data_IF_191976134894
#
_entry.id   IF_191976134894
#
_cell.length_a   1.000
_cell.length_b   1.000
_cell.length_c   1.000
_cell.angle_alpha   90.00
_cell.angle_beta   90.00
_cell.angle_gamma   90.00
#
_symmetry.space_group_name_H-M   'P 1'
#
loop_
_entity.id
_entity.type
_entity.pdbx_description
1 polymer ?
#
# COMPACT_ATOMS: atom_id res chain seq x y z
N UNK A 1 -23.72 -22.54 5.49
CA UNK A 1 -22.66 -23.01 5.61
C UNK A 1 -21.42 -21.44 5.56
N UNK A 2 -21.00 -21.37 6.93
CA UNK A 2 -19.92 -19.94 7.38
C UNK A 2 -19.94 -19.12 6.76
N UNK A 3 -20.56 -17.99 7.86
CA UNK A 3 -20.43 -16.58 7.63
C UNK A 3 -18.94 -16.43 7.98
N UNK A 4 -18.21 -15.98 7.31
CA UNK A 4 -16.75 -15.18 8.04
C UNK A 4 -17.47 -14.20 9.36
N UNK A 5 -17.48 -13.94 10.06
CA UNK A 5 -16.88 -12.92 11.36
C UNK A 5 -15.40 -12.33 11.43
N UNK A 6 -14.96 -12.01 10.57
CA UNK A 6 -13.80 -10.68 10.97
C UNK A 6 -13.86 -10.07 12.39
N UNK A 7 -13.93 -10.48 13.45
CA UNK A 7 -14.04 -9.35 14.86
C UNK A 7 -12.22 -8.61 14.61
N UNK A 8 -12.52 -7.83 14.20
CA UNK A 8 -11.06 -6.85 14.84
C UNK A 8 -11.17 -6.65 16.27
N UNK A 9 -10.56 -6.95 17.40
CA UNK A 9 -10.45 -6.70 18.04
C UNK A 9 -9.09 -5.65 18.71
N UNK A 10 -9.46 -4.17 18.70
CA UNK A 10 -8.24 -3.39 19.03
C UNK A 10 -8.23 -2.97 20.40
N UNK A 11 -7.69 -3.35 21.66
CA UNK A 11 -7.70 -2.94 22.75
C UNK A 11 -6.61 -2.23 23.32
N UNK A 12 -6.63 -0.60 23.85
CA UNK A 12 -5.71 -0.24 24.47
C UNK A 12 -6.15 0.61 25.61
N UNK A 13 -5.51 0.79 26.59
CA UNK A 13 -5.58 1.08 28.05
C UNK A 13 -6.44 2.45 27.96
N UNK A 14 -7.79 2.81 28.78
CA UNK A 14 -7.59 4.17 29.60
C UNK A 14 -8.44 5.49 28.97
N UNK A 15 -9.98 5.18 30.23
CA UNK A 15 -10.06 6.46 30.47
C UNK A 15 -11.62 6.14 31.33
N UNK A 16 -11.92 6.05 32.61
CA UNK A 16 -12.77 5.35 33.06
C UNK A 16 -14.23 6.30 33.65
N UNK A 17 -14.97 6.32 32.50
CA UNK A 17 -16.27 6.89 32.55
C UNK A 17 -17.38 6.67 31.68
N UNK A 18 -17.39 5.52 31.17
CA UNK A 18 -18.30 4.77 30.02
C UNK A 18 -19.32 3.44 30.57
N UNK A 19 -20.20 3.53 31.67
CA UNK A 19 -20.45 2.82 32.72
C UNK A 19 -21.71 1.96 32.25
N UNK A 20 -21.91 2.33 31.11
CA UNK A 20 -23.60 2.07 30.93
C UNK A 20 -23.63 2.44 28.64
N UNK A 21 -22.54 1.28 28.26
CA UNK A 21 -22.61 1.54 26.67
C UNK A 21 -22.80 -0.04 26.25
N UNK A 22 -24.19 -0.63 25.57
CA UNK A 22 -24.12 -1.72 25.22
C UNK A 22 -23.38 -2.04 24.33
N UNK A 23 -22.78 -3.92 24.23
CA UNK A 23 -22.06 -4.25 23.29
C UNK A 23 -21.95 -3.90 21.92
N UNK A 24 -20.06 -3.62 22.08
CA UNK A 24 -19.26 -3.04 20.84
C UNK A 24 -19.98 -2.01 20.15
N UNK A 25 -19.10 -0.64 20.62
CA UNK A 25 -18.91 0.66 20.70
C UNK A 25 -17.42 0.40 20.02
N UNK A 26 -16.35 0.58 19.44
CA UNK A 26 -15.36 0.94 18.98
C UNK A 26 -14.64 2.41 19.24
N UNK A 27 -14.75 2.87 20.30
CA UNK A 27 -14.36 4.40 19.90
C UNK A 27 -12.89 4.58 19.19
N UNK A 28 -13.02 5.20 18.01
CA UNK A 28 -11.96 5.94 16.78
C UNK A 28 -11.86 6.98 17.23
N UNK A 29 -10.47 7.49 18.04
CA UNK A 29 -10.29 8.87 17.68
C UNK A 29 -9.66 9.80 17.15
N UNK A 30 -9.84 10.93 16.60
CA UNK A 30 -8.93 11.09 15.70
C UNK A 30 -6.96 11.56 15.92
N UNK A 31 -6.70 10.54 15.11
CA UNK A 31 -5.27 10.77 14.90
C UNK A 31 -4.62 11.69 14.48
N UNK A 32 -3.46 12.49 14.56
CA UNK A 32 -2.82 13.85 14.10
C UNK A 32 -1.20 13.50 13.51
N UNK A 33 -1.33 13.40 12.48
CA UNK A 33 -0.13 13.20 11.72
C UNK A 33 0.67 14.31 10.89
N UNK A 34 2.07 14.65 11.33
CA UNK A 34 2.83 16.04 10.73
C UNK A 34 3.86 15.56 9.71
N UNK A 35 3.50 15.71 8.69
CA UNK A 35 4.48 16.03 7.40
C UNK A 35 5.51 17.10 7.09
N UNK A 36 6.90 17.18 7.23
CA UNK A 36 7.70 17.76 6.99
C UNK A 36 7.61 17.78 5.32
N UNK A 37 7.33 18.72 4.63
CA UNK A 37 8.00 18.83 3.26
C UNK A 37 9.03 19.55 2.72
N UNK A 38 10.51 19.02 2.14
CA UNK A 38 10.96 19.91 1.21
C UNK A 38 10.83 20.36 0.31
N UNK A 39 10.44 21.90 -0.23
CA UNK A 39 9.80 22.15 -1.66
C UNK A 39 10.85 22.39 -2.35
N UNK A 40 12.48 22.48 -2.16
CA UNK A 40 13.29 22.69 -3.03
C UNK A 40 13.67 22.46 -4.19
N UNK A 41 12.96 20.81 -4.86
CA UNK A 41 12.67 20.35 -5.64
C UNK A 41 11.13 20.80 -6.68
N UNK A 42 11.00 21.27 -6.08
CA UNK A 42 9.59 21.86 -6.69
C UNK A 42 8.90 23.57 -7.18
N UNK A 43 10.32 24.36 -6.60
CA UNK A 43 10.36 25.28 -6.29
C UNK A 43 11.33 25.93 -7.62
N UNK A 44 10.77 27.08 -9.03
CA UNK A 44 12.02 27.44 -9.24
C UNK A 44 12.87 28.15 -8.70
N UNK A 45 13.73 28.81 -9.93
CA UNK A 45 14.79 29.79 -9.42
C UNK A 45 14.44 30.88 -8.46
N UNK A 46 13.56 31.58 -9.30
CA UNK A 46 12.40 32.76 -8.76
C UNK A 46 11.76 32.89 -7.65
N UNK A 47 11.24 31.90 -7.10
CA UNK A 47 10.41 31.63 -6.28
C UNK A 47 11.37 31.03 -5.04
N UNK A 48 12.52 30.38 -5.33
CA UNK A 48 13.51 30.56 -3.83
C UNK A 48 14.04 31.59 -3.68
N UNK A 49 14.19 32.65 -4.28
CA UNK A 49 14.88 34.26 -4.02
C UNK A 49 13.71 34.91 -3.36
N UNK A 50 12.82 34.62 -3.87
CA UNK A 50 11.40 35.18 -2.61
C UNK A 50 11.01 34.60 -1.39
N UNK A 51 11.35 33.35 -1.41
CA UNK A 51 11.38 32.46 0.01
C UNK A 51 12.37 32.84 1.04
N UNK A 52 13.39 33.16 0.87
CA UNK A 52 14.31 33.42 1.53
C UNK A 52 14.97 32.34 2.58
N UNK A 53 15.28 31.33 1.79
CA UNK A 53 15.91 30.20 1.99
C UNK A 53 15.25 29.17 3.08
N UNK A 54 13.00 29.78 3.47
CA UNK A 54 12.72 28.87 4.17
C UNK A 54 11.64 27.51 3.21
N UNK A 55 12.58 26.62 2.78
CA UNK A 55 11.91 25.79 2.03
C UNK A 55 11.14 24.38 2.10
N UNK A 56 10.83 24.57 3.67
CA UNK A 56 10.49 23.30 4.02
C UNK A 56 9.02 23.84 4.91
N UNK A 57 8.06 23.24 4.56
CA UNK A 57 6.79 23.54 4.80
C UNK A 57 6.24 22.18 5.94
N UNK A 58 5.77 23.03 6.99
CA UNK A 58 5.10 21.62 7.80
C UNK A 58 3.64 21.45 7.70
N UNK A 59 3.50 20.34 7.48
CA UNK A 59 1.60 20.65 7.02
C UNK A 59 1.37 19.04 8.13
N UNK A 60 0.60 19.54 8.96
CA UNK A 60 -0.50 18.45 9.84
C UNK A 60 -1.92 18.57 9.49
N UNK A 61 -2.05 17.01 9.51
CA UNK A 61 -3.75 16.45 9.24
C UNK A 61 -4.26 16.28 10.46
N UNK A 62 -4.81 16.43 11.14
CA UNK A 62 -6.22 15.49 12.28
C UNK A 62 -6.96 14.63 11.43
N UNK A 63 -7.31 13.48 11.29
CA UNK A 63 -8.35 12.91 10.69
C UNK A 63 -8.83 11.53 11.76
N UNK A 64 -9.87 10.75 11.42
CA UNK A 64 -10.04 9.34 11.87
C UNK A 64 -9.09 8.57 11.18
N UNK A 65 -8.26 7.83 11.83
CA UNK A 65 -7.42 7.00 11.68
C UNK A 65 -8.58 5.42 10.42
N UNK A 66 -8.95 6.19 9.32
CA UNK A 66 -9.86 4.83 9.13
C UNK A 66 -9.52 5.01 7.19
N UNK A 67 -9.43 4.13 6.27
CA UNK A 67 -9.61 4.02 5.24
C UNK A 67 -10.63 3.23 4.35
N UNK A 68 -11.41 3.33 3.38
CA UNK A 68 -11.88 2.35 3.30
C UNK A 68 -11.02 0.87 2.56
N UNK A 69 -11.04 0.33 3.85
CA UNK A 69 -10.44 -1.56 3.24
C UNK A 69 -10.87 -2.37 2.13
N UNK A 70 -12.27 -1.60 1.75
CA UNK A 70 -12.64 -2.39 -0.05
C UNK A 70 -11.55 -2.71 -0.71
N UNK A 71 -10.98 -1.57 -1.32
CA UNK A 71 -10.01 -1.49 -2.45
C UNK A 71 -8.84 -0.58 -1.85
N UNK A 72 -7.74 -1.98 -2.02
CA UNK A 72 -6.37 -1.27 -1.69
C UNK A 72 -5.33 -1.80 -2.48
N UNK A 73 -4.75 -0.72 -2.68
CA UNK A 73 -3.64 -0.29 -4.27
C UNK A 73 -2.28 -1.27 -4.08
N UNK A 74 -1.35 -1.66 -4.87
CA UNK A 74 -0.63 -2.53 -4.69
C UNK A 74 0.92 -2.62 -3.70
N UNK A 75 0.92 -1.09 -3.72
CA UNK A 75 1.62 -0.80 -2.95
C UNK A 75 1.41 -0.94 -1.48
N UNK A 76 0.30 -0.49 -1.12
CA UNK A 76 -0.79 -0.49 -0.25
C UNK A 76 -0.50 -2.45 0.30
N UNK A 77 -1.03 -3.43 -0.39
CA UNK A 77 -0.75 -4.31 0.15
C UNK A 77 0.72 -5.14 -0.41
N UNK A 78 2.00 -5.31 -0.56
CA UNK A 78 3.31 -4.90 -0.30
C UNK A 78 3.60 -5.26 1.52
N UNK A 79 3.52 -6.75 1.20
CA UNK A 79 4.08 -7.56 2.27
C UNK A 79 3.02 -7.50 3.45
N UNK A 80 1.86 -8.15 2.63
CA UNK A 80 1.02 -8.74 3.30
C UNK A 80 -0.15 -10.18 3.03
N UNK A 81 0.16 -10.57 3.62
CA UNK A 81 -0.70 -11.96 3.15
C UNK A 81 -2.55 -11.68 3.37
N UNK A 82 -3.11 -11.93 2.34
CA UNK A 82 -4.56 -11.95 2.09
C UNK A 82 -5.22 -13.39 1.53
N UNK A 83 -6.36 -13.23 2.70
CA UNK A 83 -7.12 -14.64 2.64
C UNK A 83 -8.05 -15.02 1.32
N UNK A 84 -8.54 -13.98 0.79
CA UNK A 84 -9.48 -13.99 -0.35
C UNK A 84 -9.56 -12.11 -0.99
N UNK A 85 -9.86 -12.28 -1.54
CA UNK A 85 -10.41 -11.27 -3.02
C UNK A 85 -10.02 -10.88 -4.24
N UNK A 86 -10.11 -9.57 -4.93
CA UNK A 86 -10.51 -9.49 -6.17
C UNK A 86 -9.43 -8.70 -6.95
N UNK A 87 -8.76 -9.01 -7.66
CA UNK A 87 -7.52 -7.99 -8.51
C UNK A 87 -8.06 -7.54 -9.83
N UNK A 88 -7.53 -6.15 -9.96
CA UNK A 88 -7.88 -5.46 -11.37
C UNK A 88 -6.08 -5.32 -11.68
N UNK A 89 -5.63 -5.84 -12.73
CA UNK A 89 -4.18 -6.23 -13.10
C UNK A 89 -4.23 -5.21 -14.33
N UNK A 90 -5.55 -5.21 -15.05
CA UNK A 90 -4.99 -4.23 -16.18
C UNK A 90 -4.96 -2.71 -15.82
N UNK A 91 -3.48 -1.80 -16.10
CA UNK A 91 -3.18 -1.29 -16.32
C UNK A 91 -4.05 0.50 -16.35
N UNK A 92 -4.15 1.86 -15.44
CA UNK A 92 -4.47 2.79 -16.10
C UNK A 92 -4.57 3.10 -17.17
N UNK A 93 -5.22 4.26 -18.17
CA UNK A 93 -4.53 4.31 -19.46
C UNK A 93 -3.17 5.57 -19.44
N UNK A 94 -2.73 5.53 -19.94
CA UNK A 94 -1.47 6.40 -19.89
C UNK A 94 -0.60 5.78 -18.99
N UNK A 95 -0.76 4.89 -17.97
CA UNK A 95 0.60 4.47 -17.13
C UNK A 95 1.24 3.02 -17.68
N UNK A 96 2.51 3.13 -17.50
CA UNK A 96 3.49 2.22 -17.83
C UNK A 96 3.31 0.68 -16.85
N UNK A 97 2.73 -0.22 -17.12
CA UNK A 97 3.02 -1.49 -16.25
C UNK A 97 3.92 -1.94 -16.14
N UNK A 98 4.38 -2.68 -14.92
CA UNK A 98 5.48 -2.99 -14.38
C UNK A 98 5.05 -4.61 -14.26
N UNK A 99 5.96 -5.74 -14.84
CA UNK A 99 5.72 -6.71 -14.23
C UNK A 99 5.96 -7.18 -12.43
N UNK A 100 6.48 -6.41 -11.84
CA UNK A 100 6.80 -6.68 -10.46
C UNK A 100 5.28 -5.96 -9.64
N UNK A 101 4.36 -5.47 -10.42
CA UNK A 101 3.41 -4.67 -9.75
C UNK A 101 2.07 -5.56 -9.57
N UNK A 102 2.07 -6.30 -11.11
CA UNK A 102 1.03 -7.86 -11.27
C UNK A 102 1.42 -8.53 -10.57
N UNK A 103 2.94 -9.17 -10.41
CA UNK A 103 3.53 -9.87 -9.24
C UNK A 103 3.11 -9.65 -7.32
N UNK A 104 3.24 -8.84 -7.62
CA UNK A 104 2.79 -8.17 -6.09
C UNK A 104 1.43 -8.06 -5.72
N UNK A 105 1.09 -7.73 -7.21
CA UNK A 105 -0.54 -8.44 -6.61
C UNK A 105 -0.97 -10.09 -6.13
N UNK A 106 -0.69 -10.82 -7.05
CA UNK A 106 -1.05 -12.36 -7.31
C UNK A 106 -0.21 -12.79 -5.94
N UNK A 107 1.07 -12.65 -5.46
CA UNK A 107 1.48 -12.92 -4.23
C UNK A 107 1.38 -12.59 -3.65
N UNK A 108 0.18 -11.77 -3.18
CA UNK A 108 -0.25 -11.48 -1.98
C UNK A 108 -1.80 -13.01 -1.07
N UNK A 109 -1.71 -13.59 -2.67
CA UNK A 109 -3.06 -14.56 -1.87
C UNK A 109 -2.22 -16.12 -1.91
N UNK A 110 -2.56 -17.33 -0.95
CA UNK A 110 -2.19 -18.35 -1.07
C UNK A 110 -2.18 -19.65 -1.94
N UNK A 111 -3.20 -19.36 -2.25
CA UNK A 111 -4.38 -20.25 -3.50
C UNK A 111 -4.94 -19.81 -4.80
N UNK A 112 -5.06 -19.64 -6.02
CA UNK A 112 -5.51 -19.26 -6.67
C UNK A 112 -7.18 -19.51 -6.41
N UNK A 113 -7.74 -20.17 -6.01
CA UNK A 113 -9.40 -19.93 -5.64
C UNK A 113 -9.73 -18.93 -4.59
N UNK A 114 -8.29 -18.48 -3.76
CA UNK A 114 -8.84 -16.76 -2.93
C UNK A 114 -8.67 -16.14 -3.80
N UNK A 115 -8.32 -15.89 -5.05
CA UNK A 115 -8.50 -14.74 -6.07
C UNK A 115 -8.86 -14.86 -6.98
N UNK A 116 -9.92 -13.75 -7.36
CA UNK A 116 -10.90 -13.43 -8.93
C UNK A 116 -10.00 -12.31 -9.34
N UNK A 117 -10.14 -12.34 -10.62
CA UNK A 117 -9.24 -11.29 -11.73
C UNK A 117 -10.77 -10.91 -12.16
N UNK A 118 -10.66 -9.34 -11.87
CA UNK A 118 -12.03 -8.51 -12.13
C UNK A 118 -12.26 -8.49 -13.56
N UNK A 119 -11.74 -8.37 -14.72
CA UNK A 119 -11.98 -8.73 -15.68
C UNK A 119 -10.94 -9.04 -16.72
N UNK A 120 -10.93 -9.58 -17.90
CA UNK A 120 -9.79 -9.87 -18.99
C UNK A 120 -8.85 -9.03 -19.11
N UNK A 121 -7.87 -9.65 -19.46
CA UNK A 121 -6.70 -8.51 -19.65
C UNK A 121 -5.42 -10.07 -20.90
N UNK A 122 -5.13 -8.84 -21.19
CA UNK A 122 -4.07 -9.54 -22.42
C UNK A 122 -2.80 -10.30 -21.60
N UNK A 123 -2.37 -11.59 -22.31
CA UNK A 123 -0.99 -12.62 -21.63
C UNK A 123 -0.14 -11.22 -22.21
N UNK A 124 0.12 -10.03 -22.77
CA UNK A 124 1.33 -9.16 -22.87
C UNK A 124 1.80 -8.76 -21.22
N UNK A 125 0.38 -8.53 -20.16
CA UNK A 125 0.64 -8.19 -18.88
C UNK A 125 2.08 -8.89 -18.14
N UNK A 126 1.38 -10.34 -18.56
CA UNK A 126 1.97 -11.34 -17.52
C UNK A 126 3.34 -11.39 -18.74
N UNK A 127 3.87 -11.28 -20.13
CA UNK A 127 5.04 -11.69 -20.27
C UNK A 127 5.83 -10.91 -20.26
N UNK A 128 5.64 -9.67 -19.65
CA UNK A 128 6.71 -8.66 -19.53
C UNK A 128 7.97 -9.00 -19.35
N UNK A 129 8.72 -8.94 -20.08
CA UNK A 129 10.76 -8.91 -19.25
C UNK A 129 11.20 -8.57 -18.35
N UNK A 130 11.58 -8.65 -17.46
CA UNK A 130 12.16 -8.22 -16.14
C UNK A 130 13.56 -7.48 -16.59
N UNK A 131 13.52 -6.01 -16.25
CA UNK A 131 14.89 -5.58 -16.71
C UNK A 131 15.81 -5.83 -16.62
N UNK A 132 17.12 -5.72 -17.73
CA UNK A 132 18.04 -6.22 -18.05
C UNK A 132 19.35 -6.38 -16.47
N UNK A 133 19.32 -4.72 -15.62
CA UNK A 133 19.71 -4.74 -14.34
C UNK A 133 19.21 -5.58 -13.06
N UNK A 134 18.20 -5.92 -13.37
CA UNK A 134 17.47 -7.25 -12.20
C UNK A 134 17.80 -8.55 -12.68
N UNK A 135 18.00 -9.01 -13.74
CA UNK A 135 18.58 -10.10 -14.20
C UNK A 135 20.21 -10.23 -14.34
N UNK A 136 20.62 -8.85 -14.33
CA UNK A 136 22.19 -9.04 -14.01
C UNK A 136 22.15 -9.23 -12.39
N UNK A 137 21.46 -8.58 -11.49
CA UNK A 137 21.55 -8.78 -10.19
C UNK A 137 20.95 -10.36 -9.56
N UNK A 138 20.07 -10.94 -10.30
CA UNK A 138 19.13 -11.65 -10.02
C UNK A 138 20.79 -13.06 -10.06
N UNK A 139 21.52 -13.14 -11.27
CA UNK A 139 22.70 -13.91 -11.64
C UNK A 139 23.69 -13.92 -10.44
N UNK A 140 23.89 -12.40 -10.12
CA UNK A 140 24.69 -12.23 -9.48
C UNK A 140 24.72 -12.63 -7.62
N UNK A 141 23.41 -12.87 -7.12
CA UNK A 141 23.03 -13.31 -6.21
C UNK A 141 22.83 -15.21 -6.46
N UNK A 142 23.00 -15.83 -7.63
CA UNK A 142 22.75 -16.93 -7.42
C UNK A 142 24.30 -17.56 -7.46
N UNK A 143 25.46 -16.81 -8.20
CA UNK A 143 26.64 -17.09 -7.75
C UNK A 143 27.27 -16.75 -6.42
N UNK A 144 26.67 -16.22 -5.77
CA UNK A 144 26.49 -16.34 -4.22
C UNK A 144 26.04 -17.63 -3.34
N UNK A 145 25.23 -17.75 -3.26
CA UNK A 145 24.46 -18.93 -3.06
C UNK A 145 25.11 -20.30 -3.70
N UNK A 146 25.53 -20.15 -4.73
CA UNK A 146 26.13 -21.31 -5.09
C UNK A 146 27.80 -21.55 -4.66
N UNK A 147 27.88 -20.77 -3.71
CA UNK A 147 29.60 -21.02 -3.76
C UNK A 147 30.24 -21.46 -1.95
N UNK A 148 28.65 -22.04 -1.49
CA UNK A 148 28.67 -22.55 0.18
C UNK A 148 28.12 -23.89 -0.11
#
# INVERSE_FOLDING_TARGET
AETMRGSFIVALPLASTLTDLQLTIILIVPEQKTIKVDLKSCLSPAQKRLLQNKTTITITRCQLPLIPAYVLTTHKCQGKALESGVIDIVPPPYTKHDLAQTYVHISRFTSLEAMAILRPFPRSILNQKPHPDMKAELRRLQSIDSTD
#
